data_IF_969958351778
#
_entry.id   IF_969958351778
#
_cell.length_a   1.000
_cell.length_b   1.000
_cell.length_c   1.000
_cell.angle_alpha   90.00
_cell.angle_beta   90.00
_cell.angle_gamma   90.00
#
_symmetry.space_group_name_H-M   'P 1'
#
loop_
_entity.id
_entity.type
_entity.pdbx_description
1 polymer ?
#
# COMPACT_ATOMS: atom_id res chain seq x y z
N UNK A 1 19.20 -30.68 -25.12
CA UNK A 1 20.60 -30.31 -23.41
C UNK A 1 19.65 -32.32 -22.62
N UNK A 2 20.26 -33.13 -22.79
CA UNK A 2 19.79 -34.40 -21.67
C UNK A 2 20.31 -34.52 -20.94
N UNK A 3 19.93 -35.12 -20.06
CA UNK A 3 20.53 -35.42 -18.24
C UNK A 3 21.44 -34.66 -17.94
N UNK A 4 21.65 -33.95 -16.78
CA UNK A 4 22.21 -33.51 -15.67
C UNK A 4 21.39 -32.80 -14.67
N UNK A 5 20.18 -33.28 -14.24
CA UNK A 5 19.34 -32.95 -13.43
C UNK A 5 19.41 -33.43 -11.89
N UNK A 6 19.84 -34.54 -12.20
CA UNK A 6 20.20 -35.37 -10.76
C UNK A 6 20.91 -35.02 -9.78
N UNK A 7 22.38 -33.93 -9.88
CA UNK A 7 23.42 -33.75 -8.70
C UNK A 7 23.50 -32.61 -8.57
N UNK A 8 22.85 -31.54 -8.88
CA UNK A 8 23.80 -30.50 -8.39
C UNK A 8 23.55 -30.28 -7.09
N UNK A 9 24.75 -29.82 -7.02
CA UNK A 9 25.05 -28.94 -5.47
C UNK A 9 24.35 -27.98 -5.06
N UNK A 10 23.70 -27.58 -3.96
CA UNK A 10 22.84 -26.43 -3.77
C UNK A 10 23.77 -25.51 -3.80
N UNK A 11 25.07 -25.74 -3.59
CA UNK A 11 25.68 -24.37 -3.93
C UNK A 11 26.22 -23.84 -5.00
N UNK A 12 26.28 -24.72 -6.11
CA UNK A 12 26.45 -24.44 -7.72
C UNK A 12 25.12 -23.91 -8.18
N UNK A 13 23.89 -24.05 -7.64
CA UNK A 13 22.80 -23.72 -8.23
C UNK A 13 22.44 -22.34 -8.68
N UNK A 14 23.13 -21.75 -7.46
CA UNK A 14 22.59 -19.73 -8.04
C UNK A 14 23.91 -19.74 -9.22
N UNK A 15 24.90 -20.04 -9.40
CA UNK A 15 25.65 -20.00 -10.69
C UNK A 15 24.71 -20.46 -11.71
N UNK A 16 24.74 -21.38 -11.71
CA UNK A 16 24.30 -22.18 -12.77
C UNK A 16 22.97 -21.52 -13.74
N UNK A 17 21.41 -20.99 -12.48
CA UNK A 17 20.99 -20.31 -12.89
C UNK A 17 20.96 -18.70 -13.32
N UNK A 18 22.16 -18.07 -12.43
CA UNK A 18 22.36 -16.60 -13.32
C UNK A 18 23.07 -17.11 -14.59
N UNK A 19 23.99 -18.49 -15.08
CA UNK A 19 24.08 -18.32 -15.85
C UNK A 19 23.04 -18.89 -17.11
N UNK A 20 22.14 -19.33 -16.94
CA UNK A 20 21.21 -20.10 -17.60
C UNK A 20 19.73 -18.88 -18.19
N UNK A 21 19.88 -17.80 -17.13
CA UNK A 21 19.12 -16.38 -17.39
C UNK A 21 19.80 -15.98 -18.10
N UNK A 22 20.93 -15.57 -18.48
CA UNK A 22 21.74 -14.56 -19.14
C UNK A 22 22.06 -15.09 -20.10
N UNK A 23 22.26 -16.57 -20.28
CA UNK A 23 22.07 -16.96 -21.78
C UNK A 23 20.94 -16.78 -22.58
N UNK A 24 19.37 -16.91 -22.01
CA UNK A 24 18.33 -16.60 -22.66
C UNK A 24 18.32 -15.51 -22.88
N UNK A 25 18.71 -14.24 -22.02
CA UNK A 25 18.69 -12.67 -22.68
C UNK A 25 19.63 -12.63 -23.47
N UNK A 26 20.54 -13.40 -23.39
CA UNK A 26 21.52 -13.07 -24.89
C UNK A 26 21.33 -13.63 -25.94
N UNK A 27 20.63 -14.92 -25.82
CA UNK A 27 19.51 -15.39 -27.30
C UNK A 27 18.08 -14.26 -27.87
N UNK A 28 18.16 -13.63 -26.61
CA UNK A 28 16.73 -12.84 -26.94
C UNK A 28 16.94 -11.89 -27.91
N UNK A 29 18.48 -11.65 -27.68
CA UNK A 29 18.92 -10.23 -28.81
C UNK A 29 19.33 -11.07 -30.38
N UNK A 30 19.17 -12.36 -30.44
CA UNK A 30 19.91 -12.42 -31.24
C UNK A 30 18.57 -13.40 -31.91
N UNK A 31 18.10 -13.45 -33.47
CA UNK A 31 16.98 -14.03 -34.01
C UNK A 31 16.28 -14.97 -33.53
N UNK A 32 16.45 -15.86 -32.62
CA UNK A 32 16.35 -17.05 -32.19
C UNK A 32 14.10 -16.62 -31.86
N UNK A 33 13.58 -18.11 -32.45
CA UNK A 33 12.39 -18.37 -32.40
C UNK A 33 11.88 -18.00 -30.43
N UNK A 34 10.79 -17.25 -30.32
CA UNK A 34 10.43 -17.12 -29.37
C UNK A 34 9.34 -18.29 -28.71
N UNK A 35 9.06 -19.22 -29.12
CA UNK A 35 8.91 -20.77 -29.27
C UNK A 35 9.69 -21.20 -28.42
N UNK A 36 10.83 -20.95 -28.80
CA UNK A 36 12.39 -21.79 -28.39
C UNK A 36 12.71 -21.53 -27.17
N UNK A 37 12.83 -20.23 -27.04
CA UNK A 37 12.65 -19.72 -25.74
C UNK A 37 11.98 -19.36 -24.23
N UNK A 38 10.25 -19.63 -24.88
CA UNK A 38 9.71 -19.88 -23.86
C UNK A 38 9.72 -21.44 -23.19
N UNK A 39 10.10 -22.39 -24.08
CA UNK A 39 10.55 -23.72 -23.66
C UNK A 39 12.00 -23.66 -22.54
N UNK A 40 12.64 -23.23 -22.85
CA UNK A 40 14.25 -23.29 -22.21
C UNK A 40 13.77 -22.03 -21.25
N UNK A 41 12.78 -21.30 -21.09
CA UNK A 41 11.75 -20.75 -19.41
C UNK A 41 11.47 -21.39 -18.77
N UNK A 42 10.50 -22.29 -19.11
CA UNK A 42 9.78 -23.21 -18.84
C UNK A 42 10.56 -24.42 -18.26
N UNK A 43 11.33 -25.31 -18.93
CA UNK A 43 12.39 -25.88 -18.59
C UNK A 43 13.35 -25.73 -17.29
N UNK A 44 13.64 -24.10 -16.90
CA UNK A 44 14.51 -23.67 -15.59
C UNK A 44 12.88 -23.53 -14.87
N UNK A 45 12.25 -23.06 -14.82
CA UNK A 45 10.97 -23.13 -13.95
C UNK A 45 10.85 -24.17 -13.07
N UNK A 46 10.72 -25.94 -14.23
CA UNK A 46 10.59 -26.92 -13.63
C UNK A 46 11.92 -27.05 -12.53
N UNK A 47 13.01 -26.59 -13.12
CA UNK A 47 14.09 -26.91 -12.32
C UNK A 47 14.60 -26.50 -10.99
N UNK A 48 13.94 -25.23 -11.21
CA UNK A 48 13.59 -24.38 -10.14
C UNK A 48 12.92 -25.10 -8.84
N UNK A 49 11.96 -25.29 -9.21
CA UNK A 49 10.68 -26.20 -8.63
C UNK A 49 11.46 -27.61 -7.53
N UNK A 50 12.01 -28.25 -8.77
CA UNK A 50 12.90 -29.36 -8.07
C UNK A 50 13.80 -29.33 -6.90
N UNK A 51 14.16 -28.17 -6.61
CA UNK A 51 15.60 -27.91 -6.19
C UNK A 51 14.81 -26.57 -4.97
N UNK A 52 13.55 -26.48 -4.72
CA UNK A 52 12.76 -25.20 -3.86
C UNK A 52 12.93 -25.84 -2.34
N UNK A 53 12.96 -26.82 -2.37
CA UNK A 53 12.99 -27.11 -0.61
C UNK A 53 14.60 -27.09 -0.05
N UNK A 54 15.62 -26.79 -1.34
CA UNK A 54 16.91 -26.51 -1.19
C UNK A 54 17.61 -25.61 -0.90
N UNK A 55 16.64 -24.51 -1.13
CA UNK A 55 17.12 -23.37 -1.37
C UNK A 55 16.41 -22.06 -0.85
N UNK A 56 16.94 -20.88 -0.42
CA UNK A 56 16.23 -20.16 0.40
C UNK A 56 15.20 -19.52 -0.25
N UNK A 57 14.04 -19.47 1.21
CA UNK A 57 13.18 -18.21 0.19
C UNK A 57 13.01 -16.84 -0.26
N UNK A 58 14.01 -16.28 0.03
CA UNK A 58 14.61 -15.54 -0.40
C UNK A 58 14.92 -15.51 -1.80
N UNK A 59 16.12 -16.98 -1.95
CA UNK A 59 16.76 -16.71 -3.70
C UNK A 59 15.32 -17.43 -4.58
N UNK A 60 14.35 -18.35 -3.93
CA UNK A 60 13.32 -19.32 -5.13
C UNK A 60 12.58 -17.84 -5.23
N UNK A 61 12.32 -16.70 -4.55
CA UNK A 61 11.35 -15.31 -4.55
C UNK A 61 12.03 -14.79 -5.95
N UNK A 62 13.05 -14.67 -5.71
CA UNK A 62 14.04 -13.67 -6.32
C UNK A 62 14.49 -14.15 -8.08
N UNK A 63 14.26 -15.91 -8.11
CA UNK A 63 14.40 -16.52 -9.55
C UNK A 63 13.55 -16.49 -9.28
N UNK A 64 11.83 -17.05 -9.17
CA UNK A 64 11.09 -16.56 -9.60
C UNK A 64 10.33 -15.23 -10.29
N UNK A 65 10.71 -14.72 -9.74
CA UNK A 65 10.77 -12.71 -10.02
C UNK A 65 11.49 -12.53 -11.50
N UNK A 66 12.62 -13.31 -11.85
CA UNK A 66 13.45 -12.98 -12.68
C UNK A 66 13.24 -14.20 -13.84
N UNK A 67 12.38 -14.95 -14.09
CA UNK A 67 11.85 -16.13 -15.03
C UNK A 67 10.65 -15.28 -15.61
N UNK A 68 9.89 -14.75 -14.42
CA UNK A 68 8.46 -14.21 -15.09
C UNK A 68 8.70 -13.06 -15.55
N UNK A 69 10.00 -12.16 -15.58
CA UNK A 69 10.24 -11.69 -16.38
C UNK A 69 10.55 -11.51 -17.35
N UNK A 70 11.61 -12.57 -17.83
CA UNK A 70 12.33 -13.16 -19.18
C UNK A 70 10.81 -13.54 -19.87
N UNK A 71 9.99 -14.28 -19.27
CA UNK A 71 8.89 -14.57 -20.13
C UNK A 71 7.84 -13.56 -20.52
N UNK A 72 7.62 -12.66 -19.73
CA UNK A 72 7.03 -10.85 -20.07
C UNK A 72 7.58 -10.55 -21.24
N UNK A 73 8.65 -10.66 -21.07
CA UNK A 73 9.66 -10.42 -22.57
C UNK A 73 9.63 -10.65 -23.84
N UNK A 74 9.70 -11.71 -23.83
CA UNK A 74 9.44 -12.87 -25.07
C UNK A 74 8.48 -12.73 -25.00
N UNK A 75 7.06 -12.76 -24.57
CA UNK A 75 5.63 -12.54 -24.86
C UNK A 75 5.39 -11.36 -25.52
N UNK A 76 5.58 -9.99 -24.86
CA UNK A 76 6.03 -8.44 -25.63
C UNK A 76 6.52 -8.33 -26.74
N UNK A 77 7.76 -9.21 -26.85
CA UNK A 77 8.58 -9.16 -28.14
C UNK A 77 7.84 -9.99 -28.77
N UNK A 78 7.37 -10.53 -28.85
CA UNK A 78 6.69 -11.41 -29.88
C UNK A 78 5.06 -11.28 -30.12
N UNK A 79 4.83 -10.18 -29.73
CA UNK A 79 3.99 -9.48 -30.17
C UNK A 79 3.99 -8.33 -30.62
N UNK A 80 5.27 -7.55 -30.65
CA UNK A 80 5.35 -6.33 -31.64
C UNK A 80 5.18 -6.27 -32.86
N UNK A 81 4.72 -7.49 -33.36
CA UNK A 81 3.99 -7.20 -35.32
C UNK A 81 2.15 -7.27 -34.33
N UNK A 82 1.70 -6.01 -35.00
CA UNK A 82 0.64 -5.69 -35.34
C UNK A 82 -0.40 -6.00 -33.76
N UNK A 83 -0.16 -4.07 -33.24
CA UNK A 83 -1.01 -3.50 -32.10
C UNK A 83 -1.12 -2.42 -32.45
N UNK A 84 -2.01 -1.78 -33.80
CA UNK A 84 -1.90 -0.31 -33.49
C UNK A 84 -2.52 0.10 -31.57
N UNK A 85 -1.42 0.95 -31.39
CA UNK A 85 -1.85 1.81 -30.30
C UNK A 85 -2.76 3.10 -29.95
N UNK A 86 -3.58 2.97 -29.50
CA UNK A 86 -4.60 3.16 -29.23
C UNK A 86 -4.46 4.98 -28.53
N UNK A 87 -4.10 5.93 -29.65
CA UNK A 87 -3.79 7.44 -29.52
C UNK A 87 -4.90 8.02 -28.64
N UNK A 88 -4.87 8.28 -27.86
CA UNK A 88 -5.96 9.30 -26.95
C UNK A 88 -5.91 10.83 -27.91
N UNK A 89 -6.98 10.95 -28.16
CA UNK A 89 -6.83 12.12 -29.27
C UNK A 89 -7.17 13.49 -27.81
N UNK A 90 -5.66 14.43 -27.75
CA UNK A 90 -5.84 15.74 -26.75
C UNK A 90 -6.78 16.42 -27.20
N UNK A 91 -7.92 16.72 -25.92
CA UNK A 91 -7.98 17.97 -26.13
C UNK A 91 -7.66 19.09 -26.92
N UNK A 92 -8.33 19.86 -28.01
CA UNK A 92 -7.54 21.06 -28.34
C UNK A 92 -7.12 22.52 -26.98
N UNK A 93 -5.94 22.35 -27.02
CA UNK A 93 -5.48 23.74 -26.18
C UNK A 93 -5.97 25.01 -26.82
N UNK A 94 -6.45 25.84 -26.24
CA UNK A 94 -6.77 27.89 -26.78
C UNK A 94 -5.30 28.27 -26.67
N UNK A 95 -4.84 28.79 -28.38
CA UNK A 95 -4.02 29.40 -28.27
C UNK A 95 -4.39 30.87 -27.60
N UNK A 96 -3.55 31.05 -26.84
CA UNK A 96 -2.48 32.74 -26.72
C UNK A 96 -1.87 32.36 -25.63
N UNK A 97 -0.48 31.97 -26.10
CA UNK A 97 0.58 33.32 -25.32
C UNK A 97 1.80 32.75 -25.86
N UNK A 98 2.47 33.89 -25.96
CA UNK A 98 3.62 33.98 -27.19
C UNK A 98 5.19 33.15 -25.93
N UNK A 99 6.17 32.45 -27.40
CA UNK A 99 7.47 31.96 -26.84
C UNK A 99 8.20 32.97 -26.01
N UNK A 100 8.76 31.59 -25.39
CA UNK A 100 10.35 32.01 -25.01
C UNK A 100 10.84 31.16 -25.08
N UNK A 101 11.78 30.67 -25.97
CA UNK A 101 12.72 29.79 -26.48
C UNK A 101 13.80 30.15 -25.58
N UNK A 102 14.95 29.94 -24.64
CA UNK A 102 15.95 29.50 -24.44
C UNK A 102 15.80 28.84 -23.61
N UNK A 103 17.28 27.82 -23.33
CA UNK A 103 18.10 27.10 -22.33
C UNK A 103 17.19 25.40 -21.62
N UNK A 104 17.53 25.10 -22.36
CA UNK A 104 17.85 23.60 -22.09
C UNK A 104 19.37 23.90 -21.88
N UNK A 105 19.59 22.97 -20.83
CA UNK A 105 20.72 23.36 -20.17
C UNK A 105 21.23 23.82 -18.76
N UNK A 106 21.79 22.72 -17.74
CA UNK A 106 22.63 22.92 -16.90
C UNK A 106 21.87 23.35 -15.50
N UNK A 107 21.53 22.31 -14.84
CA UNK A 107 21.70 22.21 -13.35
C UNK A 107 21.65 20.80 -12.47
N UNK A 108 22.86 19.92 -12.77
CA UNK A 108 23.13 20.04 -11.43
C UNK A 108 22.39 19.90 -10.18
N UNK A 109 22.65 18.52 -9.35
CA UNK A 109 22.65 18.17 -7.95
C UNK A 109 21.81 19.12 -7.13
N UNK A 110 20.73 19.68 -7.33
CA UNK A 110 20.41 20.47 -5.95
C UNK A 110 19.86 19.10 -4.89
N UNK A 111 20.37 18.77 -3.62
CA UNK A 111 20.08 18.55 -2.19
C UNK A 111 18.50 18.11 -2.50
N UNK A 112 18.42 17.28 -1.85
CA UNK A 112 16.65 16.56 -1.05
C UNK A 112 16.61 18.34 -0.21
N UNK A 113 15.98 19.18 -0.43
CA UNK A 113 15.35 20.03 0.08
C UNK A 113 13.55 19.72 -0.09
N UNK A 114 13.18 18.47 0.99
CA UNK A 114 11.94 18.38 1.12
C UNK A 114 10.83 19.39 0.94
N UNK A 115 9.90 19.13 -0.32
CA UNK A 115 9.13 20.64 -0.67
C UNK A 115 8.21 19.80 0.70
N UNK A 116 8.12 20.63 1.87
CA UNK A 116 6.94 20.52 2.61
C UNK A 116 6.08 20.72 2.44
N UNK A 117 4.82 19.95 1.95
CA UNK A 117 3.91 20.29 1.82
C UNK A 117 3.24 20.91 3.15
N UNK A 118 2.39 21.89 2.53
CA UNK A 118 1.85 22.96 3.37
C UNK A 118 0.87 22.09 4.60
N UNK A 119 1.37 22.95 5.65
CA UNK A 119 0.62 21.69 6.96
C UNK A 119 -0.61 22.72 7.14
N UNK A 120 -1.80 21.83 7.34
CA UNK A 120 -3.40 22.15 7.50
C UNK A 120 -3.28 21.89 9.11
N UNK A 121 -3.43 23.20 9.52
CA UNK A 121 -4.01 23.40 10.99
C UNK A 121 -5.25 23.63 11.22
N UNK A 122 -5.92 22.62 12.83
CA UNK A 122 -7.04 23.41 12.47
C UNK A 122 -8.18 23.67 12.23
N UNK A 123 -8.33 22.81 11.38
CA UNK A 123 -9.54 22.78 10.11
C UNK A 123 -10.85 21.74 10.42
N UNK A 124 -11.82 21.79 10.49
CA UNK A 124 -12.75 20.98 9.32
C UNK A 124 -13.11 20.74 8.39
N UNK A 125 -12.54 19.67 7.81
CA UNK A 125 -12.32 19.39 6.77
C UNK A 125 -13.63 17.95 6.20
N UNK A 126 -14.34 18.33 4.91
CA UNK A 126 -15.08 17.46 4.48
C UNK A 126 -14.65 16.49 3.98
N UNK A 127 -14.76 15.25 3.80
CA UNK A 127 -14.15 14.80 2.46
C UNK A 127 -14.77 14.67 1.59
N UNK A 128 -13.85 15.04 0.40
CA UNK A 128 -14.32 14.77 -1.28
C UNK A 128 -13.20 14.11 -1.45
N UNK A 129 -14.38 13.24 -2.70
CA UNK A 129 -13.66 12.06 -3.61
C UNK A 129 -12.25 12.65 -4.64
N UNK A 130 -10.96 11.87 -4.33
CA UNK A 130 -10.17 12.15 -4.55
C UNK A 130 -9.23 13.45 -4.58
N UNK A 131 -9.78 13.80 -3.24
CA UNK A 131 -8.90 14.67 -2.80
C UNK A 131 -7.45 13.87 -1.71
N UNK A 132 -6.37 14.67 -1.82
CA UNK A 132 -5.85 14.03 -1.02
C UNK A 132 -5.46 15.31 0.22
N UNK A 133 -5.10 14.02 1.49
CA UNK A 133 -5.50 14.25 3.27
C UNK A 133 -3.90 14.45 3.83
N UNK A 134 -3.14 15.23 3.73
CA UNK A 134 -2.19 15.51 3.74
C UNK A 134 -1.29 16.35 5.21
N UNK A 135 -0.91 16.17 6.09
CA UNK A 135 -0.30 17.06 6.75
C UNK A 135 -0.97 17.59 7.67
N UNK A 136 -2.55 16.99 7.92
CA UNK A 136 -3.04 17.27 9.01
C UNK A 136 -2.65 17.23 10.59
N UNK A 137 -2.94 18.69 11.39
CA UNK A 137 -2.95 18.32 12.82
C UNK A 137 -3.87 19.54 13.28
N UNK A 138 -4.17 18.58 14.65
CA UNK A 138 -5.55 19.47 15.32
C UNK A 138 -6.94 19.66 14.46
N UNK A 139 -6.86 18.73 13.44
CA UNK A 139 -8.04 18.71 12.40
C UNK A 139 -8.76 17.92 12.63
N UNK A 140 -10.45 17.95 12.28
CA UNK A 140 -11.03 16.84 12.21
C UNK A 140 -11.20 16.75 10.48
N UNK A 141 -11.16 15.37 10.31
CA UNK A 141 -11.96 15.14 8.44
C UNK A 141 -13.00 14.26 8.41
N UNK A 142 -14.50 14.17 8.03
CA UNK A 142 -15.73 13.83 8.33
C UNK A 142 -16.53 13.58 6.94
N UNK A 143 -16.69 12.73 7.26
CA UNK A 143 -17.92 11.98 6.13
C UNK A 143 -19.22 11.56 6.70
N UNK A 144 -20.34 11.79 6.17
CA UNK A 144 -21.79 11.74 6.66
C UNK A 144 -22.31 11.43 5.74
N UNK A 145 -21.98 11.21 4.66
CA UNK A 145 -23.29 10.79 3.56
C UNK A 145 -23.72 9.67 3.26
N UNK A 146 -24.40 9.39 3.64
CA UNK A 146 -25.19 7.53 3.61
C UNK A 146 -25.54 7.29 2.14
N UNK A 147 -25.74 8.01 1.56
CA UNK A 147 -25.98 7.92 -0.26
C UNK A 147 -24.49 7.83 -1.24
N UNK A 148 -24.77 6.65 -0.92
CA UNK A 148 -23.93 5.75 -2.08
C UNK A 148 -23.26 6.37 -3.15
N UNK A 149 -22.50 6.66 -3.76
CA UNK A 149 -21.96 7.56 -4.87
C UNK A 149 -22.08 6.54 -5.91
N UNK A 150 -22.35 6.88 -7.25
CA UNK A 150 -22.20 6.19 -8.55
C UNK A 150 -21.00 5.33 -8.53
N UNK A 151 -19.87 5.69 -7.80
CA UNK A 151 -18.53 4.97 -7.35
C UNK A 151 -18.60 3.75 -6.66
N UNK A 152 -18.71 2.59 -7.11
CA UNK A 152 -18.34 1.23 -6.16
C UNK A 152 -17.27 1.20 -5.53
N UNK A 153 -16.27 1.55 -6.55
CA UNK A 153 -14.80 1.54 -6.29
C UNK A 153 -14.10 2.51 -6.02
N UNK A 154 -13.20 2.91 -4.77
CA UNK A 154 -12.27 4.36 -4.51
C UNK A 154 -11.54 3.55 -3.74
N UNK A 155 -10.26 4.68 -2.89
CA UNK A 155 -9.53 4.19 -1.98
C UNK A 155 -9.55 5.99 -1.12
N UNK A 156 -9.13 5.79 -0.50
CA UNK A 156 -8.90 7.17 0.87
C UNK A 156 -7.70 6.64 1.15
N UNK A 157 -6.39 7.74 1.21
CA UNK A 157 -5.24 7.79 1.25
C UNK A 157 -5.25 9.01 2.85
N UNK A 158 -4.84 8.89 3.72
CA UNK A 158 -4.31 9.77 4.57
C UNK A 158 -3.16 9.45 4.92
N UNK A 159 -2.38 10.81 5.05
CA UNK A 159 -1.10 10.71 5.72
C UNK A 159 -0.64 12.02 6.45
N UNK A 160 0.63 12.08 7.64
CA UNK A 160 0.85 12.82 8.56
C UNK A 160 -0.36 13.63 9.22
N UNK A 161 -0.80 12.68 10.17
CA UNK A 161 -2.45 12.81 10.44
C UNK A 161 -2.01 13.08 12.01
N UNK A 162 -2.27 14.27 12.61
CA UNK A 162 -1.93 14.22 13.80
C UNK A 162 -2.68 15.19 14.93
N UNK A 163 -3.16 14.95 16.03
CA UNK A 163 -4.05 15.36 16.93
C UNK A 163 -5.18 15.38 16.79
N UNK A 164 -5.66 14.75 15.70
CA UNK A 164 -6.49 14.71 14.46
C UNK A 164 -7.68 13.74 14.78
N UNK A 165 -8.82 13.98 14.35
CA UNK A 165 -10.29 13.29 15.05
C UNK A 165 -10.60 12.79 12.74
N UNK A 166 -10.35 11.79 12.68
CA UNK A 166 -10.70 11.10 11.24
C UNK A 166 -11.98 10.07 11.85
N UNK A 167 -13.47 11.41 11.28
CA UNK A 167 -14.68 10.01 11.22
C UNK A 167 -16.14 9.96 10.24
N UNK A 168 -15.56 9.05 9.76
CA UNK A 168 -16.75 8.29 8.58
C UNK A 168 -17.79 7.81 9.37
N UNK A 169 -18.78 8.62 9.10
CA UNK A 169 -20.15 7.84 9.51
C UNK A 169 -20.79 6.49 8.09
N UNK A 170 -20.89 6.94 6.99
CA UNK A 170 -20.11 5.76 6.46
C UNK A 170 -19.21 6.04 5.36
N UNK A 171 -19.42 5.68 3.93
CA UNK A 171 -18.49 5.52 2.80
C UNK A 171 -18.92 5.87 1.75
N UNK A 172 -18.42 6.75 0.76
CA UNK A 172 -19.04 6.72 -0.21
C UNK A 172 -18.85 5.51 -1.33
N UNK A 173 -18.32 4.42 -1.20
CA UNK A 173 -18.15 3.22 -1.76
C UNK A 173 -18.04 2.25 -1.23
N UNK A 174 -18.18 0.99 -2.21
CA UNK A 174 -18.30 -0.98 -1.29
C UNK A 174 -17.55 -1.37 -1.59
N UNK A 175 -16.80 -1.02 -2.57
CA UNK A 175 -14.80 -2.00 -2.34
C UNK A 175 -14.13 -1.06 -3.01
N UNK A 176 -12.98 -1.45 -2.10
CA UNK A 176 -11.32 -0.79 -2.34
C UNK A 176 -10.59 -0.88 -1.21
N UNK A 177 -10.03 0.55 -0.77
CA UNK A 177 -9.24 0.71 0.16
C UNK A 177 -9.67 1.53 1.20
N UNK A 178 -8.38 1.74 3.08
CA UNK A 178 -8.36 2.88 3.50
C UNK A 178 -6.88 2.63 3.68
N UNK A 179 -6.07 3.93 3.45
CA UNK A 179 -4.65 3.50 3.75
C UNK A 179 -4.52 4.73 4.43
N UNK A 180 -3.97 4.77 5.93
CA UNK A 180 -3.77 5.80 6.98
C UNK A 180 -1.77 5.68 6.99
N UNK A 181 -1.38 6.47 7.09
CA UNK A 181 0.00 6.49 6.73
C UNK A 181 0.49 7.72 7.80
N UNK A 182 1.58 7.53 8.88
CA UNK A 182 2.11 8.06 9.76
C UNK A 182 0.61 9.36 10.74
N UNK A 183 0.39 8.66 11.14
CA UNK A 183 -0.64 9.54 11.72
C UNK A 183 -0.57 8.91 13.67
N UNK A 184 -0.53 10.06 14.22
CA UNK A 184 -0.19 10.10 16.38
C UNK A 184 -1.01 11.15 16.95
N UNK A 185 -1.26 10.38 17.85
CA UNK A 185 -2.58 10.69 18.84
C UNK A 185 -3.86 11.37 18.66
N UNK A 186 -4.35 10.21 17.27
CA UNK A 186 -5.38 10.65 16.72
C UNK A 186 -6.98 9.57 17.04
N UNK A 187 -8.10 10.05 16.96
CA UNK A 187 -9.62 8.94 16.87
C UNK A 187 -9.59 8.90 15.50
N UNK A 188 -9.94 7.54 15.40
CA UNK A 188 -10.24 7.38 13.99
C UNK A 188 -11.55 6.54 13.78
N UNK A 189 -12.28 6.24 13.12
CA UNK A 189 -13.78 5.96 12.83
C UNK A 189 -14.46 5.81 11.63
N UNK A 190 -14.06 4.79 11.51
CA UNK A 190 -14.87 3.99 10.38
C UNK A 190 -15.93 3.30 10.15
N UNK A 191 -17.20 3.54 10.21
CA UNK A 191 -18.55 2.60 9.90
C UNK A 191 -18.43 2.67 8.21
N UNK A 192 -18.36 1.25 8.52
CA UNK A 192 -18.00 0.18 6.57
C UNK A 192 -19.51 -0.33 6.66
N UNK A 193 -20.03 0.33 4.95
CA UNK A 193 -21.61 -0.29 4.46
C UNK A 193 -21.57 -1.58 5.06
N UNK A 194 -22.68 -2.06 5.08
CA UNK A 194 -22.82 -3.69 4.69
C UNK A 194 -22.61 -4.17 3.44
N UNK A 195 -22.12 -5.12 3.59
CA UNK A 195 -21.41 -6.21 2.16
C UNK A 195 -20.34 -5.36 1.46
N UNK A 196 -20.04 -4.33 2.00
CA UNK A 196 -18.33 -4.14 1.61
C UNK A 196 -16.83 -4.89 1.49
N UNK A 197 -16.15 -4.51 0.19
CA UNK A 197 -15.24 -5.22 0.43
C UNK A 197 -14.19 -4.16 0.93
N UNK A 198 -13.58 -4.01 1.83
CA UNK A 198 -13.25 -2.54 1.82
C UNK A 198 -11.81 -3.17 2.95
N UNK A 199 -10.46 -2.88 2.06
CA UNK A 199 -9.09 -3.31 2.41
C UNK A 199 -9.16 -2.00 3.78
N UNK A 200 -8.54 -2.43 5.21
CA UNK A 200 -7.53 -1.35 5.56
C UNK A 200 -6.36 -1.57 6.36
N UNK A 201 -5.40 -0.60 5.72
CA UNK A 201 -4.17 -0.78 6.15
C UNK A 201 -3.68 0.40 6.96
N UNK A 202 -3.40 0.20 8.08
CA UNK A 202 -2.22 1.56 9.06
C UNK A 202 -1.23 1.10 9.04
N UNK A 203 -0.25 2.27 8.87
CA UNK A 203 1.42 2.14 8.75
C UNK A 203 2.23 3.70 9.38
N UNK A 204 2.50 2.99 10.45
CA UNK A 204 3.53 3.93 11.21
C UNK A 204 1.87 5.11 12.26
N UNK A 205 1.07 4.21 12.85
CA UNK A 205 0.45 5.10 13.76
C UNK A 205 0.76 4.55 14.75
N UNK A 206 0.68 6.17 15.53
CA UNK A 206 1.63 5.74 17.29
C UNK A 206 0.47 6.24 18.21
N UNK A 207 0.09 5.59 19.27
CA UNK A 207 -1.04 6.33 20.32
C UNK A 207 -2.61 6.45 19.97
N UNK A 208 -3.09 5.80 19.12
CA UNK A 208 -4.53 6.22 18.25
C UNK A 208 -5.30 5.06 18.72
N UNK A 209 -6.71 6.18 19.11
CA UNK A 209 -7.77 5.27 19.51
C UNK A 209 -8.80 4.85 18.18
N UNK A 210 -8.77 3.61 17.88
CA UNK A 210 -9.80 2.78 16.51
C UNK A 210 -10.63 2.54 16.50
N UNK A 211 -11.84 3.29 15.89
CA UNK A 211 -13.18 1.96 16.22
C UNK A 211 -13.33 2.06 14.42
N UNK A 212 -13.20 0.67 13.66
CA UNK A 212 -13.44 0.21 12.39
C UNK A 212 -14.38 -0.81 12.77
N UNK A 213 -15.52 -0.66 12.31
CA UNK A 213 -17.44 -1.69 12.33
C UNK A 213 -17.65 -1.13 11.08
N UNK A 214 -18.06 -2.75 10.30
CA UNK A 214 -18.95 -2.96 9.71
C UNK A 214 -20.43 -2.80 9.65
N UNK A 215 -21.07 -2.04 9.14
CA UNK A 215 -22.82 -2.14 9.87
C UNK A 215 -23.53 -3.59 10.07
N UNK A 216 -22.99 -4.20 9.26
CA UNK A 216 -23.77 -5.59 9.64
C UNK A 216 -23.12 -6.59 10.55
N UNK A 217 -22.00 -6.27 10.85
CA UNK A 217 -21.34 -6.73 12.22
C UNK A 217 -20.26 -8.37 11.72
N UNK A 218 -20.08 -8.09 10.52
CA UNK A 218 -19.11 -8.76 10.01
C UNK A 218 -17.78 -8.78 10.01
N UNK A 219 -17.02 -9.83 10.47
CA UNK A 219 -15.52 -9.80 10.45
C UNK A 219 -14.73 -9.06 9.23
N UNK A 220 -14.11 -7.72 10.23
CA UNK A 220 -13.18 -6.88 9.12
C UNK A 220 -12.12 -6.72 9.38
N UNK A 221 -10.96 -7.28 8.39
CA UNK A 221 -9.99 -7.69 8.69
C UNK A 221 -8.96 -6.32 8.28
N UNK A 222 -7.79 -5.80 9.22
CA UNK A 222 -7.19 -4.80 9.63
C UNK A 222 -5.82 -5.38 9.65
N UNK A 223 -4.88 -4.82 8.78
CA UNK A 223 -3.61 -4.73 8.40
C UNK A 223 -2.97 -3.49 8.85
N UNK A 224 -1.67 -3.63 10.04
CA UNK A 224 -0.65 -3.08 10.95
C UNK A 224 0.55 -2.70 10.26
N UNK A 225 1.12 -2.20 10.48
CA UNK A 225 2.57 -2.07 9.84
C UNK A 225 3.38 -0.88 10.29
N UNK A 226 4.37 -1.33 11.33
CA UNK A 226 5.20 -0.37 12.17
C UNK A 226 4.06 0.53 13.37
N UNK A 227 3.03 0.36 13.88
CA UNK A 227 2.36 0.76 14.57
C UNK A 227 2.79 0.50 15.96
N UNK A 228 2.45 1.20 16.95
CA UNK A 228 2.48 1.43 18.27
C UNK A 228 1.61 1.94 19.42
N UNK A 229 1.34 1.24 20.13
CA UNK A 229 0.39 1.59 21.17
C UNK A 229 -1.19 1.99 20.49
N UNK A 230 -1.29 1.18 20.04
CA UNK A 230 -3.31 0.92 19.32
C UNK A 230 -4.07 0.47 20.29
N UNK A 231 -4.99 1.79 20.08
CA UNK A 231 -5.87 1.24 21.25
C UNK A 231 -7.22 1.15 19.97
N UNK A 232 -7.76 -0.27 20.11
CA UNK A 232 -8.72 -0.93 19.32
C UNK A 232 -10.43 -0.33 20.16
N UNK A 233 -11.44 -0.29 20.12
CA UNK A 233 -12.29 -0.21 21.18
C UNK A 233 -12.89 -1.93 21.34
N UNK A 234 -13.34 -2.17 22.24
CA UNK A 234 -13.44 -3.31 23.24
C UNK A 234 -14.23 -3.99 22.41
N UNK A 235 -15.45 -3.02 22.29
CA UNK A 235 -16.85 -4.02 21.03
C UNK A 235 -16.32 -4.47 19.61
N UNK A 236 -15.14 -4.02 19.09
CA UNK A 236 -14.37 -4.44 17.75
C UNK A 236 -13.50 -6.10 18.17
N UNK A 237 -13.63 -6.61 19.47
CA UNK A 237 -12.66 -7.65 19.55
C UNK A 237 -12.99 -8.49 18.64
N UNK A 238 -14.71 -9.22 18.79
CA UNK A 238 -15.17 -9.99 17.58
C UNK A 238 -15.26 -10.07 16.52
N UNK A 239 -15.40 -8.88 16.33
CA UNK A 239 -15.92 -8.54 14.83
C UNK A 239 -14.32 -7.67 13.84
N UNK A 240 -13.23 -8.01 14.10
CA UNK A 240 -12.03 -7.54 13.56
C UNK A 240 -10.97 -8.57 13.74
N UNK A 241 -10.19 -8.98 12.81
CA UNK A 241 -9.45 -9.38 12.75
C UNK A 241 -8.06 -8.69 12.50
N UNK A 242 -7.08 -8.64 13.15
CA UNK A 242 -5.75 -7.98 12.80
C UNK A 242 -4.74 -8.61 12.40
N UNK A 243 -4.32 -7.99 11.80
CA UNK A 243 -2.44 -8.63 10.51
C UNK A 243 -1.67 -7.66 10.94
N UNK A 244 -0.41 -8.37 12.11
CA UNK A 244 0.56 -7.27 11.79
C UNK A 244 1.56 -7.91 11.43
N UNK A 245 1.67 -6.93 10.63
CA UNK A 245 2.68 -7.39 9.32
C UNK A 245 4.52 -6.20 9.45
N UNK A 246 4.62 -6.01 10.83
CA UNK A 246 5.22 -5.08 11.34
C UNK A 246 6.62 -6.16 11.79
N UNK A 247 6.27 -7.62 11.33
CA UNK A 247 7.38 -8.31 12.00
C UNK A 247 7.70 -9.77 10.74
N UNK A 248 6.87 -9.23 9.76
CA UNK A 248 6.91 -10.42 8.02
C UNK A 248 8.50 -10.36 7.96
N UNK A 249 9.02 -11.46 7.88
CA UNK A 249 10.89 -11.86 7.54
C UNK A 249 11.93 -11.25 9.11
N UNK A 250 11.29 -11.14 9.79
CA UNK A 250 11.64 -11.32 11.46
C UNK A 250 11.81 -12.34 11.97
N UNK A 251 12.44 -12.96 12.84
CA UNK A 251 13.26 -14.54 13.19
C UNK A 251 12.44 -14.05 14.91
N UNK A 252 12.30 -13.14 15.24
CA UNK A 252 11.85 -12.72 16.88
C UNK A 252 10.34 -12.34 16.83
N UNK A 253 8.92 -12.66 17.14
CA UNK A 253 8.03 -12.19 16.83
C UNK A 253 8.27 -11.31 18.37
N UNK A 254 7.47 -10.33 17.84
CA UNK A 254 7.53 -9.45 19.56
C UNK A 254 6.66 -10.56 20.56
N UNK A 255 6.95 -9.92 21.77
CA UNK A 255 6.76 -10.31 22.92
C UNK A 255 4.98 -9.71 23.40
N UNK A 256 4.84 -8.93 23.05
CA UNK A 256 3.39 -8.55 22.77
C UNK A 256 2.72 -7.84 21.76
N UNK A 257 1.84 -7.83 21.30
CA UNK A 257 1.15 -7.16 19.88
C UNK A 257 1.37 -5.57 20.44
N UNK A 258 1.06 -4.64 19.38
CA UNK A 258 1.21 -3.82 19.10
C UNK A 258 -0.07 -2.48 19.49
N UNK A 259 -1.03 -3.54 20.04
CA UNK A 259 -2.31 -2.78 20.00
C UNK A 259 -2.91 -3.73 21.09
N UNK A 260 -3.66 -3.04 21.81
CA UNK A 260 -4.99 -3.64 22.89
C UNK A 260 -6.34 -3.15 22.51
N UNK A 261 -7.17 -4.14 22.24
CA UNK A 261 -8.53 -3.51 22.85
C UNK A 261 -8.98 -3.55 24.47
N UNK A 262 -9.81 -1.98 24.09
CA UNK A 262 -9.66 -1.40 25.76
C UNK A 262 -10.86 -0.18 25.43
N UNK A 263 -11.64 -0.28 25.79
CA UNK A 263 -12.87 1.00 26.09
C UNK A 263 -12.65 2.47 26.38
N UNK A 264 -13.10 3.16 25.04
CA UNK A 264 -12.98 4.48 24.97
C UNK A 264 -14.50 4.89 24.81
N UNK A 265 -14.22 6.31 25.20
CA UNK A 265 -15.61 6.98 24.60
C UNK A 265 -15.54 7.21 23.10
N UNK A 266 -16.84 6.60 22.35
CA UNK A 266 -17.24 7.25 21.06
C UNK A 266 -17.54 8.75 21.45
N UNK A 267 -18.52 8.83 22.45
CA UNK A 267 -19.29 10.38 22.21
C UNK A 267 -19.86 10.29 21.32
N UNK A 268 -21.18 9.38 21.09
CA UNK A 268 -21.90 9.01 20.15
C UNK A 268 -21.50 9.83 18.68
N UNK A 269 -20.62 9.24 18.57
CA UNK A 269 -19.80 9.51 17.13
C UNK A 269 -19.79 10.79 16.66
N UNK A 270 -19.74 11.86 17.80
CA UNK A 270 -19.69 13.46 17.83
C UNK A 270 -18.61 13.99 17.64
N UNK A 271 -17.98 14.33 16.29
CA UNK A 271 -16.65 15.04 15.77
C UNK A 271 -16.15 15.56 16.66
N UNK A 272 -17.32 16.86 17.23
CA UNK A 272 -16.55 18.19 18.19
C UNK A 272 -16.50 17.26 19.94
N UNK A 273 -16.86 16.37 20.36
CA UNK A 273 -16.55 15.35 21.30
C UNK A 273 -15.59 15.15 21.27
N UNK A 274 -15.68 13.96 20.25
CA UNK A 274 -13.89 12.99 19.80
C UNK A 274 -12.73 14.24 20.27
N UNK A 275 -12.78 15.53 19.41
CA UNK A 275 -11.81 16.54 19.32
C UNK A 275 -11.55 16.88 20.80
N UNK A 276 -12.47 17.12 21.39
CA UNK A 276 -12.21 17.63 23.12
C UNK A 276 -11.53 16.69 23.55
N UNK A 277 -11.81 15.04 23.63
CA UNK A 277 -11.71 14.07 24.49
C UNK A 277 -10.18 14.22 23.73
N UNK A 278 -9.23 14.00 22.41
CA UNK A 278 -7.81 14.52 22.29
C UNK A 278 -7.49 15.32 23.15
N UNK A 279 -8.05 16.65 23.18
CA UNK A 279 -7.33 17.75 23.66
C UNK A 279 -7.11 17.55 25.01
N UNK A 280 -8.05 17.15 25.83
CA UNK A 280 -8.08 16.80 27.33
C UNK A 280 -7.01 16.27 27.62
N UNK A 281 -6.68 14.93 26.58
CA UNK A 281 -5.65 14.00 26.98
C UNK A 281 -4.38 14.38 26.72
N UNK A 282 -4.11 15.18 25.91
CA UNK A 282 -2.94 15.93 25.63
C UNK A 282 -2.56 17.01 26.86
N UNK A 283 -3.53 17.69 26.94
CA UNK A 283 -3.25 18.75 28.23
C UNK A 283 -3.13 18.05 29.82
N UNK A 284 -3.52 16.64 29.92
CA UNK A 284 -2.92 15.90 30.72
C UNK A 284 -1.80 15.36 30.89
N UNK A 285 -0.93 15.01 29.63
CA UNK A 285 -0.04 14.96 29.62
C UNK A 285 1.15 15.77 29.81
N UNK A 286 1.13 17.05 29.10
CA UNK A 286 2.00 18.21 29.56
C UNK A 286 2.18 18.61 31.20
N UNK A 287 0.86 18.05 32.01
CA UNK A 287 1.03 18.70 33.44
C UNK A 287 1.95 17.47 34.28
N UNK A 288 2.25 16.69 33.86
CA UNK A 288 2.73 15.49 34.23
C UNK A 288 4.42 14.87 33.95
N UNK A 289 4.81 16.70 33.21
CA UNK A 289 6.11 17.04 32.80
C UNK A 289 6.84 17.94 34.29
#
# INVERSE_FOLDING_TARGET
MSNRTSELNPSEFPKVFDDACDAIEQKMGQNTSASLLKKEVLEIFELLRSVSDSISAYDLERYNSRLTRLLKRITTDASSSTTRKFQFKSRPQPKDQVKDDNKAQNMQHMSNAAVVSPKCVGKALEFETGAEYENLENCSLTFENEKLSDCNSSAIHIKSCHNSVINFKGLPFLHGSIYIEDAGSCVIVFRLPELSHIQIRLHGLESCDIYVAREDSQLQSVVLENCKDLRFHSNLRDITKIQDFSSVGKTSAPEQPNYRYKDFDLCNFETPALMRCIQSKLSSQLTQI
#
